data_IF_352181987220
#
_entry.id   IF_352181987220
#
_cell.length_a   1.000
_cell.length_b   1.000
_cell.length_c   1.000
_cell.angle_alpha   90.00
_cell.angle_beta   90.00
_cell.angle_gamma   90.00
#
_symmetry.space_group_name_H-M   'P 1'
#
loop_
_entity.id
_entity.type
_entity.pdbx_description
1 polymer ?
#
# COMPACT_ATOMS: atom_id res chain seq x y z
N UNK A 1 2.31 -22.12 3.51
CA UNK A 1 2.70 -21.30 4.58
C UNK A 1 1.16 -19.99 4.57
N UNK A 2 0.61 -20.23 5.65
CA UNK A 2 -0.61 -19.76 6.08
C UNK A 2 -0.31 -18.26 6.60
N UNK A 3 0.79 -17.79 6.78
CA UNK A 3 1.39 -16.63 6.88
C UNK A 3 1.73 -16.22 8.16
N UNK A 4 2.45 -14.82 8.51
CA UNK A 4 2.83 -14.53 9.86
C UNK A 4 1.99 -13.57 10.37
N UNK A 5 1.92 -13.93 11.86
CA UNK A 5 1.18 -12.66 12.49
C UNK A 5 1.17 -11.65 12.97
N UNK A 6 0.36 -9.98 12.92
CA UNK A 6 0.01 -8.89 12.72
C UNK A 6 0.66 -8.89 13.95
N UNK A 7 1.13 -7.15 14.18
CA UNK A 7 1.53 -7.16 15.41
C UNK A 7 3.07 -7.70 16.67
N UNK A 8 3.20 -9.18 16.29
CA UNK A 8 4.03 -9.94 16.62
C UNK A 8 5.80 -9.60 15.76
N UNK A 9 5.51 -9.04 14.59
CA UNK A 9 6.29 -9.73 13.68
C UNK A 9 6.69 -8.26 13.74
N UNK A 10 5.79 -7.11 13.42
CA UNK A 10 5.94 -5.88 12.99
C UNK A 10 6.22 -4.83 14.54
N UNK A 11 6.17 -5.48 15.44
CA UNK A 11 6.58 -5.34 17.00
C UNK A 11 8.13 -4.86 17.04
N UNK A 12 8.77 -5.87 16.23
CA UNK A 12 10.05 -6.41 16.15
C UNK A 12 11.30 -5.15 15.85
N UNK A 13 10.32 -4.97 14.57
CA UNK A 13 11.02 -3.38 13.49
C UNK A 13 10.52 -2.87 13.58
N UNK A 14 9.58 -2.53 14.48
CA UNK A 14 8.86 -0.92 14.66
C UNK A 14 8.31 -0.83 13.44
N UNK A 15 8.13 -1.48 12.62
CA UNK A 15 6.93 -0.82 11.64
C UNK A 15 7.87 -0.14 10.36
N UNK A 16 9.10 -1.11 10.27
CA UNK A 16 10.18 0.16 9.08
C UNK A 16 10.04 0.18 8.44
N UNK A 17 9.56 -0.83 7.63
CA UNK A 17 9.28 -1.60 6.66
C UNK A 17 7.97 -0.34 6.00
N UNK A 18 7.17 -0.12 6.70
CA UNK A 18 5.64 0.45 6.66
C UNK A 18 5.83 1.80 6.63
N UNK A 19 7.24 2.53 7.76
CA UNK A 19 7.72 3.55 7.05
C UNK A 19 8.40 4.19 5.99
N UNK A 20 8.49 3.33 4.76
CA UNK A 20 9.14 3.19 3.71
C UNK A 20 7.56 2.64 1.93
N UNK A 21 6.96 1.85 2.65
CA UNK A 21 6.24 1.39 1.68
C UNK A 21 4.93 0.31 2.70
N UNK A 22 4.10 0.89 2.08
CA UNK A 22 2.85 0.06 2.21
C UNK A 22 2.71 -0.83 1.78
N UNK A 23 2.22 -2.29 2.79
CA UNK A 23 2.15 -3.72 1.91
C UNK A 23 1.15 -3.67 0.62
N UNK A 24 1.83 -4.43 -0.34
CA UNK A 24 1.23 -5.17 -1.30
C UNK A 24 -0.28 -6.23 -0.97
N UNK A 25 -1.29 -5.77 -1.66
CA UNK A 25 -2.11 -6.81 -1.60
C UNK A 25 -2.07 -7.84 -2.79
N UNK A 26 -2.84 -8.60 -2.44
CA UNK A 26 -3.41 -10.00 -3.69
C UNK A 26 -4.63 -9.15 -4.42
N UNK A 27 -4.63 -9.72 -5.64
CA UNK A 27 -6.39 -9.94 -6.18
C UNK A 27 -7.52 -10.21 -5.06
N UNK A 28 -7.03 -11.36 -4.24
CA UNK A 28 -7.80 -11.98 -3.51
C UNK A 28 -8.15 -10.81 -2.41
N UNK A 29 -6.69 -10.35 -1.61
CA UNK A 29 -7.36 -9.43 -0.88
C UNK A 29 -8.18 -7.73 -1.44
N UNK A 30 -7.99 -7.38 -2.77
CA UNK A 30 -8.83 -6.92 -3.45
C UNK A 30 -10.54 -6.97 -3.69
N UNK A 31 -10.02 -8.13 -3.60
CA UNK A 31 -11.65 -8.54 -3.74
C UNK A 31 -12.45 -8.85 -2.37
N UNK A 32 -11.84 -9.11 -1.57
CA UNK A 32 -12.19 -9.04 -0.26
C UNK A 32 -12.66 -8.29 0.63
N UNK A 33 -11.62 -6.59 -0.04
CA UNK A 33 -12.36 -5.25 0.14
C UNK A 33 -13.73 -5.35 -0.22
N UNK A 34 -13.79 -5.53 -1.19
CA UNK A 34 -15.65 -4.93 -2.06
C UNK A 34 -16.56 -5.86 -1.54
N UNK A 35 -16.23 -6.94 -0.82
CA UNK A 35 -16.98 -7.90 0.22
C UNK A 35 -17.28 -8.68 -1.43
N UNK A 36 -16.34 -9.71 -2.26
CA UNK A 36 -16.39 -10.09 -3.29
C UNK A 36 -15.71 -11.70 -2.62
N UNK A 37 -16.45 -12.57 -2.60
CA UNK A 37 -15.79 -14.21 -2.43
C UNK A 37 -15.17 -14.34 -3.59
N UNK A 38 -15.45 -14.74 -4.32
CA UNK A 38 -15.36 -14.89 -6.05
C UNK A 38 -15.25 -14.25 -6.76
N UNK A 39 -15.10 -14.48 -8.23
CA UNK A 39 -14.82 -13.22 -9.47
C UNK A 39 -13.90 -12.53 -9.68
N UNK A 40 -14.05 -11.54 -10.74
CA UNK A 40 -12.83 -10.76 -11.00
C UNK A 40 -13.70 -9.28 -10.47
N UNK A 41 -13.10 -8.21 -10.62
CA UNK A 41 -13.26 -6.68 -10.38
C UNK A 41 -12.92 -6.23 -11.34
N UNK A 42 -13.84 -5.17 -12.37
CA UNK A 42 -13.76 -4.74 -14.01
C UNK A 42 -12.73 -3.23 -13.25
N UNK A 43 -12.23 -2.93 -14.06
CA UNK A 43 -11.61 -1.17 -14.33
C UNK A 43 -12.44 -0.43 -12.99
N UNK A 44 -13.37 -0.11 -13.03
CA UNK A 44 -14.87 1.15 -12.81
C UNK A 44 -14.79 0.64 -11.20
N UNK A 45 -15.05 -0.51 -10.96
CA UNK A 45 -14.98 -1.03 -9.53
C UNK A 45 -13.95 -0.98 -8.86
N UNK A 46 -12.87 -1.06 -9.69
CA UNK A 46 -10.97 -0.73 -9.03
C UNK A 46 -11.40 0.23 -8.64
N UNK A 47 -11.66 1.80 -9.72
CA UNK A 47 -11.51 2.94 -9.44
C UNK A 47 -12.13 3.69 -8.08
N UNK A 48 -13.79 2.49 -8.38
CA UNK A 48 -14.61 3.05 -6.94
C UNK A 48 -13.77 3.28 -5.82
N UNK A 49 -13.15 1.37 -5.63
CA UNK A 49 -12.78 1.44 -4.25
C UNK A 49 -11.72 2.27 -4.20
N UNK A 50 -10.60 2.88 -5.15
CA UNK A 50 -9.82 3.52 -4.78
C UNK A 50 -9.69 4.62 -4.30
N UNK A 51 -10.91 5.46 -5.16
CA UNK A 51 -11.84 6.79 -4.46
C UNK A 51 -12.49 7.31 -3.70
N UNK A 52 -12.94 6.00 -2.95
CA UNK A 52 -13.80 6.12 -1.65
C UNK A 52 -12.99 6.85 -0.66
N UNK A 53 -13.99 7.27 0.18
CA UNK A 53 -13.96 8.07 1.13
C UNK A 53 -13.35 7.83 2.15
N UNK A 54 -11.45 7.86 2.91
CA UNK A 54 -11.54 7.45 3.42
C UNK A 54 -10.47 5.79 3.18
N UNK A 55 -10.43 6.06 1.87
CA UNK A 55 -9.55 4.74 1.16
C UNK A 55 -8.30 4.80 1.44
N UNK A 56 -7.92 3.53 1.47
CA UNK A 56 -6.65 2.64 2.30
C UNK A 56 -5.87 2.39 1.13
N UNK A 57 -6.28 2.33 0.20
CA UNK A 57 -5.23 1.25 -1.42
C UNK A 57 -4.93 2.62 -2.16
N UNK A 58 -3.73 2.31 -3.09
CA UNK A 58 -3.33 3.14 -4.11
C UNK A 58 -2.92 2.08 -5.35
N UNK A 59 -3.00 2.12 -6.76
CA UNK A 59 -2.16 1.63 -7.68
C UNK A 59 -0.96 2.20 -7.35
N UNK A 60 0.00 1.25 -7.71
CA UNK A 60 2.03 1.26 -7.74
C UNK A 60 2.23 0.47 -8.70
N UNK A 61 3.43 0.33 -9.44
CA UNK A 61 3.92 -0.51 -10.00
C UNK A 61 5.41 -0.53 -9.95
N UNK A 62 5.97 -1.85 -10.19
CA UNK A 62 7.67 -1.95 -10.11
C UNK A 62 8.18 -2.34 -11.12
N UNK A 63 9.31 -2.38 -11.71
CA UNK A 63 9.66 -2.43 -13.07
C UNK A 63 10.88 -3.56 -13.17
N UNK A 64 10.91 -4.86 -13.90
CA UNK A 64 11.80 -5.69 -14.41
C UNK A 64 12.19 -5.91 -15.58
N UNK A 65 12.58 -7.41 -15.50
CA UNK A 65 12.54 -7.65 -17.16
C UNK A 65 11.69 -7.47 -18.09
N UNK A 66 10.52 -8.13 -17.59
CA UNK A 66 9.06 -7.89 -18.34
C UNK A 66 8.47 -6.92 -18.29
N UNK A 67 9.60 -5.56 -17.68
CA UNK A 67 8.60 -4.02 -18.18
C UNK A 67 7.71 -3.94 -16.85
N UNK A 68 7.09 -3.24 -16.67
CA UNK A 68 5.86 -2.47 -15.27
C UNK A 68 5.03 -3.40 -15.43
N UNK A 69 4.63 -3.90 -13.96
CA UNK A 69 3.96 -4.38 -13.52
C UNK A 69 2.84 -3.27 -12.13
N UNK A 70 1.66 -3.74 -11.97
CA UNK A 70 1.01 -2.09 -11.75
C UNK A 70 0.03 -3.42 -10.72
N UNK A 71 0.11 -2.98 -9.90
CA UNK A 71 -0.70 -3.44 -8.85
C UNK A 71 -1.39 -2.42 -7.51
N UNK A 72 -1.80 -3.29 -6.59
CA UNK A 72 -2.66 -2.70 -5.35
C UNK A 72 -1.70 -2.20 -3.86
N UNK A 73 -1.40 -1.83 -3.31
CA UNK A 73 -1.12 -1.38 -2.47
C UNK A 73 -1.46 -0.51 -1.44
N UNK A 74 -1.76 -0.90 0.51
CA UNK A 74 -1.71 0.19 0.95
C UNK A 74 -1.62 1.57 0.83
N UNK A 75 -1.88 3.05 0.58
CA UNK A 75 -1.71 4.02 0.67
C UNK A 75 -0.52 4.03 1.77
N UNK A 76 -0.01 5.48 1.03
CA UNK A 76 0.78 6.37 2.26
C UNK A 76 -0.46 7.46 2.82
N UNK A 77 0.11 7.68 4.16
CA UNK A 77 -1.02 8.84 5.18
C UNK A 77 -0.49 9.97 4.20
N UNK A 78 -1.05 10.66 3.94
CA UNK A 78 -1.13 12.08 3.83
C UNK A 78 -1.26 11.92 1.79
N UNK A 79 -1.08 10.96 1.16
CA UNK A 79 -0.98 11.03 -0.05
C UNK A 79 -2.20 10.21 -1.12
N UNK A 80 -2.78 10.52 -2.02
CA UNK A 80 -3.38 9.67 -3.00
C UNK A 80 -3.12 8.45 -3.47
N UNK A 81 -4.59 8.25 -4.11
CA UNK A 81 -4.41 6.37 -4.66
C UNK A 81 -3.40 6.49 -5.55
N UNK A 82 -2.66 7.26 -6.37
CA UNK A 82 -1.79 7.32 -7.26
C UNK A 82 -0.38 6.54 -6.76
N UNK A 83 0.39 5.73 -6.47
CA UNK A 83 1.15 5.62 -5.61
C UNK A 83 2.69 6.35 -6.58
N UNK A 84 2.84 7.21 -6.44
CA UNK A 84 4.03 7.83 -6.60
C UNK A 84 5.73 7.35 -6.00
N UNK A 85 6.28 8.11 -6.55
CA UNK A 85 8.46 7.63 -5.56
C UNK A 85 8.46 8.33 -4.70
N UNK A 86 7.41 8.55 -3.45
CA UNK A 86 7.53 9.46 -2.35
C UNK A 86 7.56 8.40 -1.46
N UNK A 87 8.60 9.12 -0.58
CA UNK A 87 8.80 9.04 0.72
C UNK A 87 7.63 8.49 1.78
N UNK A 88 6.97 7.86 2.19
CA UNK A 88 5.41 8.12 3.01
C UNK A 88 5.39 7.04 3.70
N UNK A 89 4.58 6.93 5.05
CA UNK A 89 4.11 6.12 5.94
C UNK A 89 3.36 5.47 5.91
N UNK A 90 2.96 4.36 5.18
CA UNK A 90 1.70 3.61 5.15
C UNK A 90 0.32 4.02 6.14
N UNK A 91 -0.42 4.12 5.57
CA UNK A 91 -1.97 4.32 5.94
C UNK A 91 -2.46 3.94 7.64
N UNK A 92 -2.03 2.45 7.71
CA UNK A 92 -1.91 1.69 8.72
C UNK A 92 -1.16 1.13 9.72
N UNK A 93 0.06 2.25 9.54
CA UNK A 93 1.12 2.54 10.64
C UNK A 93 0.10 3.07 11.45
N UNK A 94 0.37 2.83 12.99
CA UNK A 94 0.03 3.62 14.49
C UNK A 94 1.57 3.17 14.93
N UNK A 95 1.39 4.02 16.47
CA UNK A 95 2.26 4.00 17.13
C UNK A 95 2.82 2.63 17.70
N UNK A 96 1.76 2.13 18.19
CA UNK A 96 1.91 0.06 18.08
C UNK A 96 2.14 -0.96 17.11
N UNK A 97 2.25 -0.15 16.01
CA UNK A 97 2.24 -0.95 14.84
C UNK A 97 0.82 -1.04 13.97
N UNK A 98 1.01 -1.68 13.25
CA UNK A 98 0.37 -2.25 11.96
C UNK A 98 -1.33 -2.27 12.24
N UNK A 99 -2.55 -1.60 12.07
CA UNK A 99 -3.78 -1.74 13.37
C UNK A 99 -4.55 -2.74 12.02
N UNK A 100 -4.26 -3.28 11.23
CA UNK A 100 -4.87 -4.48 10.63
C UNK A 100 -5.39 -5.65 11.33
N UNK A 101 -6.13 -6.16 11.34
CA UNK A 101 -6.04 -7.66 11.88
C UNK A 101 -5.38 -8.83 10.76
N UNK A 102 -5.58 -9.84 11.20
CA UNK A 102 -4.53 -10.83 10.33
C UNK A 102 -5.45 -11.11 8.98
N UNK A 103 -6.63 -11.03 9.65
CA UNK A 103 -7.54 -11.86 7.72
C UNK A 103 -7.53 -10.24 7.24
N UNK A 104 -7.51 -9.16 7.76
CA UNK A 104 -7.46 -7.86 7.03
C UNK A 104 -5.94 -7.08 6.39
N UNK A 105 -4.94 -8.03 6.75
CA UNK A 105 -3.42 -7.32 6.18
C UNK A 105 -3.57 -7.82 4.79
N UNK A 106 -2.95 -6.85 4.17
CA UNK A 106 -2.59 -7.40 2.55
C UNK A 106 -1.72 -8.65 2.57
N UNK A 107 -1.75 -9.30 1.28
CA UNK A 107 -0.89 -10.52 1.02
C UNK A 107 0.56 -10.28 1.70
N UNK A 108 1.32 -9.07 1.14
CA UNK A 108 2.61 -8.59 1.24
C UNK A 108 2.64 -8.25 2.65
N UNK A 109 1.60 -8.35 3.66
CA UNK A 109 1.87 -7.95 5.36
C UNK A 109 2.07 -9.20 6.07
N UNK A 110 1.14 -10.46 5.31
CA UNK A 110 1.04 -11.62 5.53
C UNK A 110 2.08 -12.69 5.64
N UNK A 111 2.84 -12.27 4.52
CA UNK A 111 3.87 -12.50 3.86
C UNK A 111 5.10 -12.42 3.92
N UNK A 112 5.43 -11.16 5.13
CA UNK A 112 6.37 -10.74 5.32
C UNK A 112 6.65 -11.19 6.80
N UNK A 113 8.36 -11.89 6.72
CA UNK A 113 8.48 -12.59 7.85
C UNK A 113 9.60 -11.21 8.60
N UNK A 114 9.60 -11.20 10.11
CA UNK A 114 10.14 -9.84 10.59
C UNK A 114 11.62 -10.75 11.25
N UNK A 115 12.75 -9.88 11.13
CA UNK A 115 14.11 -9.60 11.70
C UNK A 115 14.07 -8.59 12.96
N UNK A 116 14.78 -9.00 14.09
CA UNK A 116 14.80 -7.89 14.97
C UNK A 116 16.26 -7.23 14.32
N UNK A 117 16.79 -6.64 13.45
CA UNK A 117 17.28 -6.12 12.71
C UNK A 117 16.32 -5.27 12.06
N UNK A 118 15.40 -5.50 11.45
CA UNK A 118 14.54 -4.63 10.35
C UNK A 118 14.99 -5.16 8.96
N UNK A 119 15.39 -6.19 9.09
CA UNK A 119 15.81 -6.99 7.68
C UNK A 119 14.69 -7.95 7.36
N UNK A 120 13.72 -7.33 7.29
CA UNK A 120 12.22 -8.00 6.76
C UNK A 120 12.16 -8.83 5.28
N UNK A 121 12.12 -10.60 5.70
CA UNK A 121 12.21 -10.78 4.39
C UNK A 121 10.76 -11.29 3.76
N UNK A 122 10.48 -10.83 2.32
CA UNK A 122 9.16 -10.82 1.63
C UNK A 122 8.94 -11.84 1.21
N UNK A 123 8.16 -12.86 1.52
CA UNK A 123 8.13 -13.68 0.79
C UNK A 123 6.55 -14.03 -0.17
N UNK A 124 6.02 -12.77 -0.47
CA UNK A 124 5.33 -12.49 -1.46
C UNK A 124 6.39 -11.90 -2.55
N UNK A 125 6.59 -13.03 -3.78
CA UNK A 125 7.90 -12.30 -4.45
C UNK A 125 6.97 -11.53 -5.58
N UNK A 126 7.84 -10.37 -6.41
CA UNK A 126 7.43 -9.91 -7.61
C UNK A 126 6.99 -11.01 -8.60
N UNK A 127 7.86 -12.31 -8.47
CA UNK A 127 7.36 -12.70 -9.94
C UNK A 127 5.73 -13.20 -9.42
N UNK A 128 5.13 -13.85 -7.73
CA UNK A 128 4.16 -13.97 -7.64
C UNK A 128 3.03 -12.76 -7.84
N UNK A 129 3.50 -11.93 -7.66
CA UNK A 129 2.42 -10.50 -7.91
C UNK A 129 2.07 -9.91 -9.45
N UNK A 130 3.67 -10.39 -10.33
CA UNK A 130 3.47 -10.60 -11.48
C UNK A 130 2.26 -11.32 -11.81
N UNK A 131 2.00 -12.02 -11.61
CA UNK A 131 1.58 -13.78 -12.03
C UNK A 131 -0.23 -13.64 -11.33
N UNK A 132 -0.11 -13.19 -10.27
CA UNK A 132 -1.03 -13.08 -9.61
C UNK A 132 -2.42 -11.52 -10.61
N UNK A 133 -1.34 -10.41 -10.70
CA UNK A 133 -1.91 -9.64 -11.11
C UNK A 133 -2.21 -8.91 -12.69
N UNK A 134 -1.78 -10.23 -13.27
CA UNK A 134 -1.40 -10.34 -14.48
C UNK A 134 -2.94 -10.13 -15.47
N UNK A 135 -3.87 -10.22 -14.97
CA UNK A 135 -5.18 -10.22 -15.48
C UNK A 135 -5.72 -8.71 -15.06
N UNK A 136 -5.19 -7.64 -14.37
CA UNK A 136 -5.84 -6.52 -14.08
C UNK A 136 -4.37 -5.61 -14.75
N UNK A 137 -3.90 -5.79 -15.55
CA UNK A 137 -2.81 -5.17 -15.86
C UNK A 137 -3.07 -3.80 -16.70
N UNK A 138 -3.92 -4.15 -17.49
CA UNK A 138 -4.73 -3.12 -18.41
C UNK A 138 -5.56 -2.03 -17.90
N UNK A 139 -6.31 -2.57 -16.71
CA UNK A 139 -7.17 -1.72 -15.68
C UNK A 139 -6.56 -1.26 -14.90
N UNK A 140 -5.64 -1.50 -14.14
CA UNK A 140 -4.36 -0.76 -13.54
C UNK A 140 -3.92 0.39 -13.62
N UNK A 141 -2.85 0.01 -15.12
CA UNK A 141 -2.71 0.93 -16.20
C UNK A 141 -2.85 1.57 -16.66
N UNK A 142 -4.36 1.88 -16.79
CA UNK A 142 -4.89 2.80 -17.04
C UNK A 142 -5.42 3.94 -16.29
N UNK A 143 -5.96 3.56 -15.17
CA UNK A 143 -6.14 4.02 -13.82
C UNK A 143 -4.46 5.07 -13.87
N UNK A 144 -3.62 3.96 -13.43
CA UNK A 144 -2.30 4.94 -12.51
C UNK A 144 -2.33 5.96 -14.11
N UNK A 145 -1.71 5.80 -15.03
CA UNK A 145 -1.97 6.83 -16.05
C UNK A 145 -2.68 7.86 -16.06
N UNK A 146 -4.13 7.54 -16.47
CA UNK A 146 -5.12 8.89 -16.28
C UNK A 146 -4.97 9.73 -14.94
N UNK A 147 -4.42 8.95 -13.70
CA UNK A 147 -4.76 9.91 -12.26
C UNK A 147 -3.72 10.16 -12.08
N UNK A 148 -2.59 9.51 -12.35
CA UNK A 148 -0.74 10.57 -12.72
C UNK A 148 -0.78 11.47 -12.84
N UNK A 149 -1.49 11.60 -14.71
CA UNK A 149 -1.71 12.81 -14.99
C UNK A 149 -1.78 14.34 -15.03
N UNK A 150 -3.67 13.50 -14.15
CA UNK A 150 -4.41 14.65 -13.85
C UNK A 150 -3.90 15.28 -12.33
N UNK A 151 -3.47 14.40 -11.74
CA UNK A 151 -3.06 14.85 -10.00
C UNK A 151 -1.95 15.82 -10.08
N UNK A 152 -1.36 15.45 -11.32
CA UNK A 152 -0.34 16.68 -11.79
C UNK A 152 -0.26 17.63 -12.37
N UNK A 153 -1.25 17.95 -12.89
CA UNK A 153 -1.76 18.86 -13.36
C UNK A 153 -2.61 19.87 -12.63
N UNK A 154 -3.37 18.95 -11.76
CA UNK A 154 -4.02 19.92 -10.29
C UNK A 154 -3.25 20.09 -9.09
N UNK A 155 -1.52 19.76 -9.50
CA UNK A 155 -0.82 19.81 -8.38
C UNK A 155 -1.58 19.41 -6.92
N UNK A 156 -1.83 18.36 -7.15
CA UNK A 156 -2.58 16.98 -6.30
C UNK A 156 -1.42 16.68 -5.04
N UNK A 157 -0.55 16.47 -5.54
CA UNK A 157 1.19 15.73 -5.27
C UNK A 157 1.34 16.94 -4.74
N UNK A 158 1.72 17.93 -4.85
CA UNK A 158 2.31 19.20 -3.70
C UNK A 158 1.40 19.35 -2.59
N UNK A 159 0.40 19.32 -3.05
CA UNK A 159 -0.48 19.48 -1.44
C UNK A 159 -0.38 18.36 -0.84
N UNK A 160 -0.25 16.68 -1.44
CA UNK A 160 -0.06 15.58 -0.49
C UNK A 160 1.07 15.65 0.27
N UNK A 161 2.40 16.41 -0.68
CA UNK A 161 3.59 16.58 0.19
C UNK A 161 3.69 17.85 1.54
N UNK A 162 2.35 18.51 1.22
CA UNK A 162 2.48 19.89 2.04
C UNK A 162 2.12 19.18 3.32
N UNK A 163 0.95 18.53 3.17
CA UNK A 163 0.04 17.95 4.11
C UNK A 163 1.05 16.68 4.92
N UNK A 164 1.88 16.04 4.04
CA UNK A 164 2.73 15.53 5.06
C UNK A 164 3.91 15.52 5.60
N UNK A 165 4.10 17.03 5.67
CA UNK A 165 5.49 17.60 6.43
C UNK A 165 4.77 18.07 7.09
N UNK A 166 3.41 18.61 7.56
CA UNK A 166 2.97 19.06 8.40
C UNK A 166 2.43 17.98 9.66
N UNK A 167 2.32 16.65 9.31
CA UNK A 167 1.88 15.55 9.24
C UNK A 167 3.27 15.06 10.35
N UNK A 168 4.49 15.43 9.79
CA UNK A 168 5.64 14.85 10.54
C UNK A 168 5.68 16.10 11.20
N UNK A 169 6.04 17.02 11.18
CA UNK A 169 5.95 18.27 12.27
C UNK A 169 4.88 18.04 13.86
N UNK A 170 3.65 17.41 13.78
CA UNK A 170 2.77 17.46 14.52
C UNK A 170 3.38 16.63 15.38
N UNK A 171 3.67 15.04 14.69
CA UNK A 171 4.33 14.18 15.49
C UNK A 171 5.28 13.73 15.63
N UNK A 172 6.28 14.73 15.37
CA UNK A 172 7.72 14.90 16.20
C UNK A 172 7.29 15.96 17.44
N UNK A 173 6.85 16.80 17.41
CA UNK A 173 6.40 18.09 18.54
C UNK A 173 5.61 17.31 19.50
N UNK A 174 4.78 15.98 19.33
CA UNK A 174 3.94 15.09 19.83
C UNK A 174 4.93 14.25 20.40
N UNK A 175 5.91 13.64 20.27
CA UNK A 175 7.03 12.68 20.68
C UNK A 175 7.96 13.87 21.46
N UNK A 176 8.11 14.93 21.51
CA UNK A 176 8.85 16.04 22.24
C UNK A 176 8.16 16.06 24.02
N UNK A 177 7.17 15.98 23.38
CA UNK A 177 6.11 16.78 25.04
C UNK A 177 6.17 15.06 26.00
N UNK A 178 6.59 14.54 25.89
CA UNK A 178 6.72 12.92 27.11
C UNK A 178 8.31 12.95 27.67
#
# INVERSE_FOLDING_TARGET
MTGYDPGAECALCKGKCCREKGCSLSPEDMLQSMGKKDGKADRQEILELLKKENGQYAVDFFTDQEGPCFYLRMKHKCYTFVGVDAIGICIALEEKGCVLPKEQRPKGGRFLESRAGGQCIQHYTKQQMREDWRPYQESLSSIYREYEKLFREEGTFDRCDEAYFAYLRRTHEAGRTV
#
